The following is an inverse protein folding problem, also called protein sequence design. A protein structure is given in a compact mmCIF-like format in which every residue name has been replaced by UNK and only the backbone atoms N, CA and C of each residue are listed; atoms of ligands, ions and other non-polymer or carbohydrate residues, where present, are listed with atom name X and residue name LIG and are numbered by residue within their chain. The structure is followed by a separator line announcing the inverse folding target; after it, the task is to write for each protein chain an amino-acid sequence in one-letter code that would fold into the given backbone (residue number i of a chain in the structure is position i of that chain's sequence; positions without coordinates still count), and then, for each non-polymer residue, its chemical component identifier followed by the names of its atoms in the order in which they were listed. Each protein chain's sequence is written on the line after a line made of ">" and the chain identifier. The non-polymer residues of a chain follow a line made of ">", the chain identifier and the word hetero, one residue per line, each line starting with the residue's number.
data_IF_398401611959
#
_entry.id   IF_398401611959
#
_cell.length_a   1.000
_cell.length_b   1.000
_cell.length_c   1.000
_cell.angle_alpha   90.00
_cell.angle_beta   90.00
_cell.angle_gamma   90.00
#
_symmetry.space_group_name_H-M   'P 1'
#
loop_
_entity.id
_entity.type
_entity.pdbx_description
1 polymer ?
#
# COMPACT_ATOMS: atom_id res chain seq x y z
N UNK A 1 1.34 7.35 -18.22
CA UNK A 1 1.63 8.94 -17.61
C UNK A 1 1.61 8.95 -15.69
N UNK A 2 3.17 9.08 -15.07
CA UNK A 2 2.89 9.04 -13.62
C UNK A 2 4.30 9.92 -13.47
N UNK A 3 4.02 11.10 -13.91
CA UNK A 3 5.04 12.55 -13.52
C UNK A 3 3.78 13.05 -12.59
N UNK A 4 2.27 13.27 -12.64
CA UNK A 4 1.78 13.82 -11.87
C UNK A 4 1.77 13.39 -10.02
N UNK A 5 2.07 12.21 -10.25
CA UNK A 5 2.30 11.19 -8.92
C UNK A 5 3.90 11.43 -8.12
N UNK A 6 4.64 11.65 -9.26
CA UNK A 6 6.00 12.02 -8.33
C UNK A 6 6.57 13.35 -7.88
N UNK A 7 5.78 13.54 -6.66
CA UNK A 7 5.81 15.08 -5.66
C UNK A 7 6.67 13.92 -4.31
N UNK A 8 7.05 15.59 -4.36
CA UNK A 8 7.82 15.53 -2.24
C UNK A 8 6.52 14.79 -1.53
N UNK A 9 5.32 16.11 -1.57
CA UNK A 9 4.37 15.38 -0.95
C UNK A 9 3.71 14.21 -1.44
N UNK A 10 3.70 13.91 -2.15
CA UNK A 10 2.91 11.94 -2.21
C UNK A 10 3.51 10.99 -2.27
N UNK A 11 5.89 11.11 -2.28
CA UNK A 11 6.04 10.50 -1.51
C UNK A 11 6.04 10.27 0.35
N UNK A 12 5.69 11.63 0.59
CA UNK A 12 5.58 11.60 2.43
C UNK A 12 4.14 10.62 2.34
N UNK A 13 3.27 10.88 1.69
CA UNK A 13 1.91 10.30 2.14
C UNK A 13 2.08 8.74 1.67
N UNK A 14 2.25 8.21 0.69
CA UNK A 14 2.58 7.09 0.58
C UNK A 14 3.72 6.75 1.75
N UNK A 15 5.08 7.45 1.60
CA UNK A 15 6.06 6.82 2.67
C UNK A 15 5.92 6.69 3.82
N UNK A 16 4.51 7.56 4.33
CA UNK A 16 4.08 7.08 5.84
C UNK A 16 3.05 5.90 5.67
N UNK A 17 2.69 5.28 4.88
CA UNK A 17 2.05 4.39 4.78
C UNK A 17 2.56 2.94 4.32
N UNK A 18 3.51 2.53 3.70
CA UNK A 18 4.77 2.31 3.52
C UNK A 18 5.83 2.10 4.56
N UNK A 19 5.80 2.64 5.65
CA UNK A 19 6.67 2.94 6.92
C UNK A 19 5.73 2.31 8.15
N UNK A 20 4.50 2.21 8.06
CA UNK A 20 3.19 2.01 8.63
C UNK A 20 3.28 0.05 8.52
N UNK A 21 2.90 0.23 7.12
CA UNK A 21 2.22 -1.25 6.74
C UNK A 21 3.65 -2.34 6.42
N UNK A 22 4.67 -1.61 6.50
CA UNK A 22 6.23 -2.90 5.48
C UNK A 22 7.39 -1.88 6.42
N UNK A 23 7.45 -1.58 7.25
CA UNK A 23 8.96 -1.24 7.98
C UNK A 23 9.42 -3.05 8.84
N UNK A 24 10.82 -2.56 7.92
CA UNK A 24 11.57 -4.18 8.70
C UNK A 24 10.99 -5.16 7.47
N UNK A 25 10.23 -5.23 6.38
CA UNK A 25 9.87 -5.33 5.28
C UNK A 25 11.29 -5.55 4.56
N UNK A 26 11.69 -6.57 3.35
CA UNK A 26 12.77 -6.24 2.24
C UNK A 26 12.50 -5.06 1.01
N UNK A 27 13.19 -4.25 0.23
CA UNK A 27 12.61 -3.49 -0.22
C UNK A 27 11.64 -3.25 -1.20
N UNK A 28 11.42 -4.85 -1.80
CA UNK A 28 10.94 -5.23 -2.90
C UNK A 28 9.11 -4.98 -2.30
N UNK A 29 9.35 -5.58 -0.89
CA UNK A 29 8.31 -6.08 0.13
C UNK A 29 7.36 -4.31 0.43
N UNK A 30 8.57 -3.26 0.82
CA UNK A 30 8.07 -2.45 0.58
C UNK A 30 7.94 -1.91 -0.41
N UNK A 31 8.21 -2.22 -1.57
CA UNK A 31 7.64 -1.32 -3.02
C UNK A 31 6.78 -1.75 -3.50
N UNK A 32 6.16 -2.80 -3.54
CA UNK A 32 4.87 -4.47 -3.74
C UNK A 32 3.36 -2.81 -2.93
N UNK A 33 3.86 -2.57 -1.66
CA UNK A 33 2.79 -1.96 -0.77
C UNK A 33 2.56 -0.95 -1.39
N UNK A 34 3.70 -0.18 -2.20
CA UNK A 34 3.97 0.92 -2.99
C UNK A 34 3.41 1.46 -3.79
N UNK A 35 3.16 0.37 -4.82
CA UNK A 35 2.61 -0.27 -6.05
C UNK A 35 0.79 -0.78 -5.49
N UNK A 36 0.86 -0.98 -4.67
CA UNK A 36 -0.74 -1.67 -4.64
C UNK A 36 -1.89 -0.18 -4.20
N UNK A 37 -0.90 1.30 -3.85
CA UNK A 37 -1.59 2.32 -4.07
C UNK A 37 -1.84 2.89 -5.46
N UNK A 38 -0.82 2.74 -6.32
CA UNK A 38 -0.72 3.18 -7.91
C UNK A 38 -1.79 2.42 -8.58
N UNK A 39 -1.81 1.09 -8.17
CA UNK A 39 -2.62 0.23 -8.63
C UNK A 39 -3.88 0.29 -8.54
N UNK A 40 -4.41 0.70 -6.93
CA UNK A 40 -5.86 1.09 -6.91
C UNK A 40 -6.28 2.32 -7.63
N UNK A 41 -5.00 3.31 -7.76
CA UNK A 41 -5.57 4.38 -8.55
C UNK A 41 -6.32 4.45 -9.97
N UNK A 42 -5.59 3.42 -10.17
CA UNK A 42 -5.76 3.02 -11.72
C UNK A 42 -7.23 2.05 -11.59
N UNK A 43 -7.08 1.57 -10.97
CA UNK A 43 -8.34 0.38 -10.70
C UNK A 43 -9.75 0.75 -10.80
N UNK A 44 -10.78 0.41 -11.57
CA UNK A 44 -12.25 1.28 -11.51
C UNK A 44 -12.82 0.66 -10.12
N UNK A 45 -12.52 -0.15 -9.51
CA UNK A 45 -13.01 -0.53 -8.48
C UNK A 45 -12.97 0.43 -7.03
N UNK A 46 -11.82 1.61 -7.03
CA UNK A 46 -11.23 2.49 -6.54
C UNK A 46 -11.38 3.45 -6.58
N UNK A 47 -10.52 4.76 -5.93
CA UNK A 47 -10.98 6.04 -6.25
C UNK A 47 -10.10 6.40 -6.93
N UNK A 48 -10.11 7.28 -7.97
CA UNK A 48 -8.46 7.39 -9.44
C UNK A 48 -7.71 8.09 -8.70
N UNK A 49 -7.79 8.68 -7.49
CA UNK A 49 -6.37 9.88 -7.05
C UNK A 49 -5.92 9.28 -5.32
N UNK A 50 -4.96 10.29 -5.59
CA UNK A 50 -3.64 9.54 -4.71
C UNK A 50 -4.58 9.67 -3.12
N UNK A 51 -5.09 10.74 -2.86
CA UNK A 51 -5.80 11.06 -1.20
C UNK A 51 -7.06 10.07 -1.55
N UNK A 52 -7.76 10.36 -2.37
CA UNK A 52 -9.01 8.96 -2.30
C UNK A 52 -8.52 7.32 -1.79
N UNK A 53 -7.52 6.93 -2.56
CA UNK A 53 -6.86 5.93 -2.31
C UNK A 53 -6.71 5.34 -0.23
N UNK A 54 -5.63 6.41 -0.49
CA UNK A 54 -4.69 6.68 1.01
C UNK A 54 -5.50 7.07 2.02
N UNK A 55 -6.72 7.79 2.02
CA UNK A 55 -7.38 8.54 3.00
C UNK A 55 -9.02 7.41 2.81
N UNK A 56 -8.94 6.31 2.32
CA UNK A 56 -10.27 5.70 1.52
C UNK A 56 -10.35 5.35 3.25
N UNK A 57 -11.74 5.59 3.51
CA UNK A 57 -12.20 5.17 5.12
C UNK A 57 -13.05 4.14 4.41
N UNK A 58 -13.99 3.21 5.71
CA UNK A 58 -14.99 2.38 5.58
C UNK A 58 -15.34 1.97 7.39
N UNK A 59 -16.78 1.99 7.59
CA UNK A 59 -17.37 2.10 8.22
C UNK A 59 -17.43 0.64 9.07
N UNK A 60 -17.47 0.00 10.10
CA UNK A 60 -17.95 -0.84 11.17
C UNK A 60 -18.19 -0.59 12.71
N UNK A 61 -19.11 -1.28 12.89
CA UNK A 61 -19.75 -1.38 13.74
C UNK A 61 -19.61 0.23 14.77
N UNK A 62 -20.35 0.82 13.91
CA UNK A 62 -20.41 2.64 13.96
C UNK A 62 -19.60 3.36 13.88
N UNK A 63 -17.86 2.82 13.95
CA UNK A 63 -16.45 3.65 13.58
C UNK A 63 -15.78 3.59 12.30
N UNK A 64 -15.68 4.71 11.97
CA UNK A 64 -14.55 4.88 10.79
C UNK A 64 -13.17 4.68 11.00
N UNK A 65 -12.91 3.77 10.35
CA UNK A 65 -11.51 3.25 9.71
C UNK A 65 -10.83 3.85 8.67
N UNK A 66 -9.72 3.52 8.20
CA UNK A 66 -8.84 4.00 6.96
C UNK A 66 -8.36 2.71 6.94
N UNK A 67 -8.34 2.44 5.33
CA UNK A 67 -8.42 0.98 4.72
C UNK A 67 -6.59 0.46 4.94
N UNK A 68 -5.96 1.91 5.17
CA UNK A 68 -4.48 1.38 5.63
C UNK A 68 -4.48 1.64 7.61
N UNK A 69 -4.72 1.08 8.11
CA UNK A 69 -5.30 0.82 9.21
C UNK A 69 -3.65 2.01 10.29
N UNK A 70 -2.30 1.88 9.71
CA UNK A 70 -1.14 2.86 10.57
C UNK A 70 -2.08 4.32 10.15
N UNK A 71 -3.18 4.58 9.91
CA UNK A 71 -3.12 6.07 9.99
C UNK A 71 -4.57 6.39 11.05
N UNK A 72 -5.02 5.48 11.68
CA UNK A 72 -5.68 5.25 12.45
C UNK A 72 -5.07 5.35 13.40
N UNK A 73 -3.71 5.30 13.83
CA UNK A 73 -2.81 4.42 15.30
C UNK A 73 -1.87 5.76 15.86
N UNK A 74 -2.03 6.66 16.71
CA UNK A 74 -1.35 7.84 17.12
C UNK A 74 -0.06 7.03 17.32
N UNK A 75 0.36 6.01 17.82
CA UNK A 75 1.37 5.70 18.18
C UNK A 75 2.35 5.55 16.79
N UNK A 76 1.93 5.16 15.97
CA UNK A 76 1.96 4.99 14.52
C UNK A 76 2.56 6.51 14.04
N UNK A 77 1.92 7.59 14.10
CA UNK A 77 2.68 8.88 14.03
C UNK A 77 3.37 9.30 14.52
N UNK A 78 3.40 9.39 16.21
CA UNK A 78 5.18 9.34 16.53
C UNK A 78 5.54 8.85 16.01
N UNK A 79 6.06 7.38 15.93
CA UNK A 79 6.70 6.91 15.20
C UNK A 79 7.35 7.26 13.80
N UNK A 80 6.61 7.70 12.83
CA UNK A 80 6.61 8.32 11.85
C UNK A 80 7.28 9.90 12.17
N UNK A 81 6.88 10.19 13.09
CA UNK A 81 7.52 12.01 13.34
C UNK A 81 8.59 11.94 13.96
N UNK A 82 8.91 11.12 14.31
CA UNK A 82 10.41 10.83 15.35
C UNK A 82 10.97 10.19 14.47
N UNK A 83 10.89 9.48 13.43
CA UNK A 83 11.77 8.86 12.12
C UNK A 83 12.07 9.84 10.97
N UNK A 84 11.32 11.05 11.03
CA UNK A 84 12.18 11.88 9.99
C UNK A 84 13.17 12.32 10.75
N UNK A 85 13.55 12.57 12.05
CA UNK A 85 14.76 13.54 12.12
C UNK A 85 16.20 12.56 12.53
N UNK A 86 16.82 13.06 11.20
CA UNK A 86 18.24 12.65 11.11
C UNK A 86 19.00 11.68 12.38
N UNK A 87 20.09 10.48 12.06
CA UNK A 87 19.94 9.68 13.59
C UNK A 87 18.89 9.28 14.49
N UNK A 88 18.02 9.95 14.32
CA UNK A 88 16.69 8.36 15.03
C UNK A 88 16.81 7.44 14.98
N UNK A 89 16.25 6.35 16.04
CA UNK A 89 16.77 5.19 15.49
C UNK A 89 15.83 4.45 14.75
N UNK A 90 14.56 4.96 14.06
CA UNK A 90 13.97 4.42 12.82
C UNK A 90 13.84 5.41 11.19
N UNK A 91 15.11 6.40 11.73
CA UNK A 91 15.06 7.02 10.39
C UNK A 91 15.70 5.97 9.31
N UNK A 92 16.72 5.21 9.36
CA UNK A 92 16.76 4.33 7.95
C UNK A 92 15.26 3.71 7.65
N UNK A 93 14.55 3.23 8.47
CA UNK A 93 13.09 2.51 8.16
C UNK A 93 12.31 3.81 7.44
N UNK A 94 12.41 4.98 7.62
CA UNK A 94 11.66 6.45 7.06
C UNK A 94 12.49 6.25 5.78
N UNK A 95 13.74 6.64 5.74
CA UNK A 95 14.29 6.52 4.15
C UNK A 95 14.16 5.71 3.40
N UNK A 96 14.05 4.24 3.70
CA UNK A 96 13.80 2.81 3.12
C UNK A 96 12.36 3.41 1.92
N UNK A 97 11.28 3.87 2.96
CA UNK A 97 9.84 3.72 3.24
C UNK A 97 9.82 4.90 1.87
N UNK A 98 10.24 6.16 2.26
CA UNK A 98 10.27 7.25 1.03
C UNK A 98 11.01 6.80 0.11
N UNK A 99 11.71 5.80 -0.49
CA UNK A 99 12.29 5.60 -1.80
C UNK A 99 11.94 4.63 -2.40
N UNK A 100 10.99 3.67 -1.74
CA UNK A 100 10.13 2.86 -2.37
C UNK A 100 8.95 3.08 -2.78
N UNK A 101 8.53 4.51 -2.04
CA UNK A 101 7.31 4.81 -2.61
C UNK A 101 7.44 5.46 -4.00
N UNK A 102 9.21 6.82 -3.59
CA UNK A 102 9.92 7.34 -4.50
C UNK A 102 9.46 6.13 -5.91
N UNK A 103 10.42 5.09 -5.92
CA UNK A 103 10.05 4.34 -6.73
C UNK A 103 9.13 3.89 -7.04
N UNK A 104 7.88 3.47 -6.89
CA UNK A 104 6.80 3.30 -7.31
C UNK A 104 5.68 4.64 -7.98
N UNK A 105 5.53 5.81 -7.66
CA UNK A 105 5.50 6.69 -7.47
C UNK A 105 5.86 7.34 -9.10
N UNK A 106 7.20 6.97 -9.22
CA UNK A 106 7.86 7.86 -10.47
C UNK A 106 8.20 6.70 -11.14
N UNK A 107 7.87 5.39 -11.36
CA UNK A 107 8.10 4.35 -12.11
C UNK A 107 9.74 4.41 -12.34
N UNK A 108 10.41 4.34 -11.49
CA UNK A 108 11.55 4.40 -11.69
C UNK A 108 12.32 2.92 -11.03
N UNK A 109 11.37 2.34 -10.81
CA UNK A 109 11.57 0.66 -10.80
C UNK A 109 10.06 0.10 -11.10
N UNK A 110 10.28 -1.03 -11.99
CA UNK A 110 9.00 -2.10 -12.21
C UNK A 110 8.10 -2.34 -10.99
N UNK A 111 7.19 -2.83 -10.98
CA UNK A 111 6.05 -3.11 -10.07
C UNK A 111 6.42 -4.92 -10.31
N UNK A 112 7.01 -5.33 -8.94
CA UNK A 112 7.11 -6.56 -8.64
C UNK A 112 6.82 -7.84 -8.81
N UNK A 113 5.13 -7.35 -9.34
CA UNK A 113 4.05 -8.09 -9.71
C UNK A 113 3.26 -7.35 -10.63
N UNK A 114 3.70 -7.85 -12.21
CA UNK A 114 3.31 -7.41 -13.01
C UNK A 114 2.07 -7.31 -13.46
N UNK A 115 1.17 -7.94 -12.78
CA UNK A 115 -0.34 -7.90 -12.58
C UNK A 115 -1.06 -6.74 -11.97
N UNK A 116 -0.38 -5.82 -11.63
CA UNK A 116 -0.73 -4.88 -10.41
C UNK A 116 -1.71 -4.93 -9.22
N UNK A 117 -1.27 -5.53 -8.49
CA UNK A 117 -2.11 -6.34 -7.17
C UNK A 117 -2.70 -4.77 -6.46
N UNK A 118 -3.80 -5.48 -6.08
CA UNK A 118 -4.37 -3.83 -5.45
C UNK A 118 -4.91 -4.27 -3.79
N UNK A 119 -4.47 -5.36 -3.15
CA UNK A 119 -4.70 -6.02 -1.89
C UNK A 119 -3.54 -6.81 -1.63
N UNK A 120 -3.23 -6.51 -0.32
CA UNK A 120 -2.30 -7.53 0.73
C UNK A 120 -2.73 -7.56 1.95
N UNK A 121 -1.86 -8.57 2.30
CA UNK A 121 -2.44 -8.67 3.91
C UNK A 121 -0.40 -9.74 4.65
N UNK A 122 -0.46 -9.28 5.65
CA UNK A 122 0.73 -9.88 6.50
C UNK A 122 0.31 -11.34 6.61
N UNK A 123 -0.73 -12.10 6.79
CA UNK A 123 -1.18 -13.36 7.11
C UNK A 123 -1.79 -14.04 6.13
N UNK A 124 -1.70 -15.32 5.91
CA UNK A 124 -2.50 -15.82 5.14
C UNK A 124 -2.88 -17.18 5.45
N UNK A 125 -4.79 -17.71 5.76
CA UNK A 125 -5.21 -17.30 4.97
C UNK A 125 -5.61 -15.43 5.49
N UNK A 126 -5.91 -14.49 5.07
CA UNK A 126 -6.30 -13.50 4.97
C UNK A 126 -7.62 -12.79 3.82
N UNK A 127 -8.72 -12.34 4.86
CA UNK A 127 -10.31 -12.56 4.13
C UNK A 127 -9.89 -11.07 2.82
N UNK A 128 -8.91 -10.25 3.03
CA UNK A 128 -8.35 -9.45 1.95
C UNK A 128 -8.27 -9.69 0.65
N UNK A 129 -7.50 -11.28 0.77
CA UNK A 129 -6.65 -11.56 -0.17
C UNK A 129 -7.25 -13.22 -0.68
N UNK A 130 -8.80 -12.95 -0.32
CA UNK A 130 -9.19 -14.01 -1.14
C UNK A 130 -10.77 -13.35 -2.03
N UNK A 131 -11.26 -14.43 -2.89
CA UNK A 131 -12.03 -13.98 -3.74
C UNK A 131 -13.75 -13.48 -3.07
N UNK A 132 -13.89 -12.86 -3.42
CA UNK A 132 -15.65 -12.27 -3.20
C UNK A 132 -16.75 -12.19 -4.03
N UNK A 133 -17.55 -11.79 -3.77
CA UNK A 133 -18.79 -12.06 -4.51
C UNK A 133 -18.38 -10.70 -5.88
N UNK A 134 -17.59 -9.76 -5.57
CA UNK A 134 -17.67 -8.80 -6.33
C UNK A 134 -16.15 -8.69 -7.82
N UNK A 135 -15.31 -9.73 -6.89
CA UNK A 135 -13.87 -9.69 -8.17
C UNK A 135 -13.51 -11.06 -7.63
N UNK A 136 -12.54 -11.47 -8.54
CA UNK A 136 -11.77 -12.67 -8.24
C UNK A 136 -10.57 -12.92 -7.96
N UNK A 137 -9.64 -12.96 -6.95
CA UNK A 137 -8.01 -13.56 -7.03
C UNK A 137 -7.98 -14.30 -8.18
N UNK A 138 -7.00 -13.78 -9.36
CA UNK A 138 -6.51 -14.24 -10.41
C UNK A 138 -4.82 -14.58 -10.24
N UNK A 139 -3.93 -14.46 -9.52
CA UNK A 139 -2.74 -14.56 -8.76
C UNK A 139 -2.36 -13.81 -7.52
N UNK A 140 -1.90 -14.64 -6.62
CA UNK A 140 -1.86 -14.55 -5.07
C UNK A 140 0.00 -15.40 -5.33
N UNK A 141 0.59 -14.05 -4.24
CA UNK A 141 2.60 -14.20 -4.75
C UNK A 141 2.93 -13.68 -3.16
N UNK A 142 3.75 -14.01 -2.51
CA UNK A 142 4.44 -13.56 -1.25
C UNK A 142 5.40 -12.74 -1.96
N UNK A 143 5.63 -11.90 -0.84
CA UNK A 143 6.85 -11.25 -1.44
C UNK A 143 7.27 -10.48 0.11
N UNK A 144 8.06 -11.05 1.05
CA UNK A 144 8.44 -10.47 2.25
C UNK A 144 7.77 -11.34 2.50
N UNK A 145 7.14 -10.85 4.16
CA UNK A 145 6.07 -11.48 4.83
C UNK A 145 4.50 -11.46 4.60
N UNK A 146 5.01 -10.32 3.26
CA UNK A 146 2.69 -9.78 2.72
C UNK A 146 2.77 -10.83 1.71
N UNK A 147 1.42 -11.34 1.42
CA UNK A 147 0.42 -12.15 0.42
C UNK A 147 -0.02 -10.75 0.10
N UNK A 148 0.47 -10.56 -1.56
CA UNK A 148 -0.01 -9.65 -2.81
C UNK A 148 -1.00 -10.19 -3.52
N UNK A 149 -2.23 -10.00 -3.56
CA UNK A 149 -3.41 -10.71 -4.79
C UNK A 149 -3.81 -9.39 -5.89
N UNK A 150 -3.65 -9.95 -7.24
CA UNK A 150 -4.69 -9.11 -8.43
C UNK A 150 -5.46 -9.70 -8.41
N UNK A 151 -6.35 -8.76 -8.78
CA UNK A 151 -8.05 -9.23 -8.77
C UNK A 151 -8.56 -8.90 -10.33
N UNK A 152 -9.59 -9.65 -10.82
CA UNK A 152 -10.22 -9.06 -11.97
C UNK A 152 -11.98 -9.40 -11.10
N UNK A 153 -12.60 -8.37 -11.99
CA UNK A 153 -14.22 -8.01 -11.98
C UNK A 153 -14.51 -9.38 -11.95
N UNK A 154 -15.67 -9.75 -11.11
CA UNK A 154 -16.66 -11.27 -11.27
C UNK A 154 -17.59 -11.09 -12.84
N UNK A 155 -17.21 -12.10 -13.36
CA UNK A 155 -18.19 -12.13 -14.71
C UNK A 155 -18.58 -13.49 -14.62
N UNK A 156 -18.51 -14.27 -13.73
CA UNK A 156 -18.88 -15.68 -13.28
C UNK A 156 -18.63 -16.38 -11.93
N UNK A 157 -18.27 -17.64 -12.46
CA UNK A 157 -17.28 -17.98 -11.30
C UNK A 157 -15.78 -18.12 -11.38
N UNK A 158 -15.22 -17.60 -9.83
CA UNK A 158 -14.00 -17.59 -9.99
C UNK A 158 -13.59 -19.18 -9.45
#
# INVERSE_FOLDING_TARGET
>A
MCASLCTTTNKEKVGRVVFGEASGESANGQLEVAYTIVNRISHAGFPNSLNGVVDQTYTSGGKTYHHYNTLDNSGHDQRWTAAKIPGAREHAAYNSAITQAGHALCATKSDPMSCGPVNFCATNPCASTNSNKYWCVTEKKQIGSHWFTCIKKKTGNC
#
